data_IF_879135526014
#
_entry.id   IF_879135526014
#
_cell.length_a   1.000
_cell.length_b   1.000
_cell.length_c   1.000
_cell.angle_alpha   90.00
_cell.angle_beta   90.00
_cell.angle_gamma   90.00
#
_symmetry.space_group_name_H-M   'P 1'
#
loop_
_entity.id
_entity.type
_entity.pdbx_description
1 polymer ?
#
# COMPACT_ATOMS: atom_id res chain seq x y z
N UNK A 1 -14.27 20.77 -18.25
CA UNK A 1 -15.45 20.69 -16.94
C UNK A 1 -15.58 19.46 -16.74
N UNK A 2 -14.68 18.58 -17.07
CA UNK A 2 -14.82 16.81 -15.89
C UNK A 2 -14.12 17.35 -15.30
N UNK A 3 -12.80 17.82 -14.61
CA UNK A 3 -12.37 17.90 -13.57
C UNK A 3 -12.80 19.06 -12.92
N UNK A 4 -13.57 19.93 -13.18
CA UNK A 4 -14.04 20.96 -12.08
C UNK A 4 -15.73 20.33 -11.99
N UNK A 5 -15.84 18.83 -12.56
CA UNK A 5 -16.78 18.48 -11.61
C UNK A 5 -17.17 17.39 -10.81
N UNK A 6 -15.11 16.96 -11.06
CA UNK A 6 -14.90 15.87 -10.06
C UNK A 6 -14.61 16.61 -8.91
N UNK A 7 -13.92 17.67 -8.84
CA UNK A 7 -13.79 18.49 -7.69
C UNK A 7 -14.58 18.91 -7.16
N UNK A 8 -15.80 19.19 -7.70
CA UNK A 8 -17.19 19.57 -7.10
C UNK A 8 -17.95 18.33 -5.97
N UNK A 9 -17.80 17.60 -6.92
CA UNK A 9 -18.03 16.01 -6.41
C UNK A 9 -17.46 15.55 -5.40
N UNK A 10 -16.46 15.76 -5.81
CA UNK A 10 -14.90 15.37 -4.42
C UNK A 10 -15.10 16.52 -3.46
N UNK A 11 -15.95 17.25 -3.39
CA UNK A 11 -16.19 18.45 -2.56
C UNK A 11 -15.18 19.12 -1.81
N UNK A 12 -13.89 19.62 -2.99
CA UNK A 12 -12.94 20.21 -3.24
C UNK A 12 -13.11 21.69 -3.45
N UNK A 13 -14.25 22.15 -3.97
CA UNK A 13 -14.64 22.97 -4.42
C UNK A 13 -15.75 23.42 -3.87
N UNK A 14 -16.38 24.87 -3.32
CA UNK A 14 -17.84 24.84 -3.09
C UNK A 14 -18.85 25.36 -3.71
N UNK A 15 -20.16 25.03 -4.01
CA UNK A 15 -21.03 25.08 -4.82
C UNK A 15 -21.55 26.60 -5.49
N UNK A 16 -21.14 27.08 -4.27
CA UNK A 16 -20.99 29.14 -5.39
C UNK A 16 -19.76 29.02 -6.18
N UNK A 17 -18.66 28.45 -5.71
CA UNK A 17 -16.89 28.75 -6.60
C UNK A 17 -17.83 27.52 -7.96
N UNK A 18 -17.93 26.29 -7.50
CA UNK A 18 -18.37 25.50 -8.99
C UNK A 18 -19.36 26.66 -9.87
N UNK A 19 -20.12 27.16 -9.17
CA UNK A 19 -20.94 27.89 -10.37
C UNK A 19 -20.30 29.22 -10.60
N UNK A 20 -19.66 29.85 -10.09
CA UNK A 20 -18.79 30.89 -10.53
C UNK A 20 -17.84 30.14 -11.43
N UNK A 21 -17.12 29.33 -11.52
CA UNK A 21 -16.63 28.80 -12.65
C UNK A 21 -16.72 28.52 -14.13
N UNK A 22 -18.36 27.65 -13.44
CA UNK A 22 -19.82 27.42 -14.79
C UNK A 22 -19.58 28.69 -15.46
N UNK A 23 -20.11 29.98 -14.83
CA UNK A 23 -20.43 30.87 -15.51
C UNK A 23 -19.23 31.67 -16.04
N UNK A 24 -17.66 31.77 -15.56
CA UNK A 24 -16.66 31.65 -16.26
C UNK A 24 -15.74 31.25 -17.12
N UNK A 25 -16.97 29.89 -17.73
CA UNK A 25 -16.28 29.24 -18.44
C UNK A 25 -17.75 29.89 -19.93
N UNK A 26 -18.35 31.15 -19.89
CA UNK A 26 -19.37 31.31 -20.48
C UNK A 26 -20.52 31.04 -20.70
N UNK A 27 -21.03 30.00 -19.50
CA UNK A 27 -22.12 29.11 -19.88
C UNK A 27 -23.40 30.12 -19.28
N UNK A 28 -24.64 29.91 -19.23
CA UNK A 28 -26.01 31.07 -19.10
C UNK A 28 -26.22 30.87 -17.86
N UNK A 29 -26.78 31.33 -17.19
CA UNK A 29 -27.41 31.51 -15.84
C UNK A 29 -27.95 30.19 -15.49
N UNK A 30 -28.81 29.95 -16.59
CA UNK A 30 -29.84 28.88 -16.69
C UNK A 30 -29.34 27.67 -16.38
N UNK A 31 -28.14 27.02 -17.23
CA UNK A 31 -27.16 26.54 -17.90
C UNK A 31 -26.34 26.28 -16.22
N UNK A 32 -26.25 27.05 -15.75
CA UNK A 32 -25.04 26.94 -14.36
C UNK A 32 -25.91 26.41 -13.28
N UNK A 33 -27.58 26.81 -13.08
CA UNK A 33 -28.42 26.25 -12.33
C UNK A 33 -28.84 24.90 -12.42
N UNK A 34 -28.86 24.82 -13.91
CA UNK A 34 -29.57 23.05 -14.14
C UNK A 34 -28.55 22.62 -13.82
N UNK A 35 -26.96 22.97 -14.22
CA UNK A 35 -25.79 21.73 -13.92
C UNK A 35 -25.67 21.74 -12.08
N UNK A 36 -26.04 22.98 -11.41
CA UNK A 36 -25.60 22.80 -9.74
C UNK A 36 -26.77 22.10 -8.96
N UNK A 37 -28.18 21.75 -9.70
CA UNK A 37 -29.30 20.72 -9.73
C UNK A 37 -28.49 19.84 -9.87
N UNK A 38 -28.38 19.27 -11.03
CA UNK A 38 -28.29 17.88 -11.00
C UNK A 38 -26.67 17.60 -10.35
N UNK A 39 -25.72 18.28 -10.61
CA UNK A 39 -24.96 17.68 -9.69
C UNK A 39 -24.80 17.76 -8.33
N UNK A 40 -25.53 18.49 -7.46
CA UNK A 40 -26.32 18.28 -6.01
C UNK A 40 -26.88 16.79 -5.61
N UNK A 41 -27.26 16.21 -7.22
CA UNK A 41 -28.01 14.96 -6.72
C UNK A 41 -27.02 14.12 -7.39
N UNK A 42 -26.05 14.45 -7.45
CA UNK A 42 -24.82 13.16 -9.01
C UNK A 42 -23.78 12.89 -7.47
N UNK A 43 -23.95 11.48 -7.45
CA UNK A 43 -23.04 10.63 -6.04
C UNK A 43 -22.03 10.40 -6.81
N UNK A 44 -20.56 10.12 -6.13
CA UNK A 44 -19.19 10.20 -6.86
C UNK A 44 -20.04 8.26 -7.61
N UNK A 45 -19.44 8.23 -8.75
CA UNK A 45 -19.18 6.98 -8.90
C UNK A 45 -18.94 5.59 -7.92
N UNK A 46 -20.04 4.72 -7.62
CA UNK A 46 -19.66 3.81 -6.76
C UNK A 46 -17.98 3.49 -6.71
N UNK A 47 -17.41 3.11 -6.55
CA UNK A 47 -15.67 2.77 -5.98
C UNK A 47 -15.44 1.28 -7.27
N UNK A 48 -14.67 1.54 -7.48
CA UNK A 48 -14.82 0.47 -9.14
C UNK A 48 -14.88 -1.08 -7.90
N UNK A 49 -15.75 -2.21 -8.95
CA UNK A 49 -15.86 -3.40 -8.04
C UNK A 49 -14.05 -3.98 -8.42
N UNK A 50 -13.71 -4.70 -7.42
CA UNK A 50 -12.96 -5.66 -7.37
C UNK A 50 -12.75 -6.64 -8.36
N UNK A 51 -11.37 -6.63 -9.08
CA UNK A 51 -11.35 -7.58 -9.61
C UNK A 51 -10.71 -8.98 -9.47
N UNK A 52 -11.46 -9.98 -10.31
CA UNK A 52 -11.39 -11.15 -10.09
C UNK A 52 -9.94 -11.57 -10.62
N UNK A 53 -8.29 -12.10 -10.02
CA UNK A 53 -7.28 -12.74 -10.09
C UNK A 53 -7.17 -13.77 -10.05
N UNK A 54 -6.55 -14.48 -10.96
CA UNK A 54 -5.74 -16.12 -10.60
C UNK A 54 -4.60 -16.09 -11.12
N UNK A 55 -2.65 -16.45 -10.16
CA UNK A 55 -2.02 -15.96 -10.76
C UNK A 55 -1.42 -17.50 -8.90
N UNK A 56 0.21 -16.86 -8.76
CA UNK A 56 0.78 -17.44 -7.82
C UNK A 56 0.56 -16.65 -6.88
N UNK A 57 1.17 -16.71 -5.72
CA UNK A 57 0.76 -15.90 -4.37
C UNK A 57 1.76 -14.68 -4.50
N UNK A 58 2.71 -14.59 -5.08
CA UNK A 58 3.38 -13.77 -5.53
C UNK A 58 2.80 -12.63 -6.47
N UNK A 59 2.28 -13.20 -7.53
CA UNK A 59 1.89 -12.40 -8.18
C UNK A 59 0.37 -11.63 -8.10
N UNK A 60 -0.40 -12.02 -7.13
CA UNK A 60 -1.57 -11.32 -6.40
C UNK A 60 -0.88 -10.44 -5.87
N UNK A 61 0.37 -10.71 -4.66
CA UNK A 61 0.94 -9.70 -4.13
C UNK A 61 1.34 -8.34 -5.03
N UNK A 62 1.81 -8.49 -6.17
CA UNK A 62 2.57 -7.51 -6.98
C UNK A 62 1.17 -7.18 -7.76
N UNK A 63 0.09 -7.64 -8.02
CA UNK A 63 -0.97 -6.89 -8.35
C UNK A 63 -1.97 -6.20 -7.45
N UNK A 64 -1.83 -6.68 -6.20
CA UNK A 64 -2.32 -5.91 -4.86
C UNK A 64 -1.45 -4.90 -4.84
N UNK A 65 -0.35 -4.53 -4.60
CA UNK A 65 0.57 -3.35 -4.72
C UNK A 65 0.66 -2.42 -5.65
N UNK A 66 0.53 -2.83 -6.87
CA UNK A 66 -0.53 -2.30 -8.30
C UNK A 66 -1.30 -1.28 -7.87
N UNK A 67 -2.54 -1.61 -8.04
CA UNK A 67 -4.10 -1.48 -7.51
C UNK A 67 -3.48 -0.56 -6.26
N UNK A 68 -2.75 -0.76 -5.18
CA UNK A 68 -3.00 0.17 -4.66
C UNK A 68 -1.97 1.68 -4.56
N UNK A 69 -1.59 1.34 -5.78
CA UNK A 69 -0.53 2.77 -6.07
C UNK A 69 0.73 2.76 -5.79
N UNK A 70 1.07 1.66 -5.67
CA UNK A 70 2.45 1.67 -4.98
C UNK A 70 3.29 1.92 -6.59
N UNK A 71 4.27 2.66 -6.55
CA UNK A 71 5.06 2.78 -7.36
C UNK A 71 6.33 2.43 -8.12
N UNK A 72 7.36 2.49 -6.47
CA UNK A 72 8.47 1.96 -5.99
C UNK A 72 8.15 1.03 -4.24
N UNK A 73 9.36 -0.20 -5.06
CA UNK A 73 9.74 -0.74 -3.63
C UNK A 73 10.77 -0.62 -3.86
N UNK A 74 11.16 -0.45 -2.59
CA UNK A 74 12.47 -0.51 -2.21
C UNK A 74 13.47 -1.52 -1.66
N UNK A 75 14.65 -2.31 -1.59
CA UNK A 75 15.41 -3.40 -0.83
C UNK A 75 15.97 -4.01 -1.31
N UNK A 76 16.57 -5.17 -0.34
CA UNK A 76 17.86 -6.14 -1.28
C UNK A 76 16.83 -7.45 -2.02
N UNK A 77 17.96 -8.08 -2.51
CA UNK A 77 17.46 -9.57 -2.59
C UNK A 77 17.13 -10.70 -1.57
N UNK A 78 16.08 -11.34 -1.53
CA UNK A 78 15.94 -12.25 -0.54
C UNK A 78 15.14 -13.96 -1.44
N UNK A 79 16.08 -14.62 -0.65
CA UNK A 79 16.12 -15.94 -0.81
C UNK A 79 14.51 -16.53 -0.95
N UNK A 80 13.65 -15.75 0.06
CA UNK A 80 12.45 -16.30 0.07
C UNK A 80 11.80 -15.33 -0.53
N UNK A 81 11.96 -14.51 -0.93
CA UNK A 81 11.16 -13.66 -2.15
C UNK A 81 11.25 -14.22 -3.97
N UNK A 82 12.15 -15.30 -3.95
CA UNK A 82 12.40 -15.19 -5.24
C UNK A 82 10.78 -15.37 -6.22
N UNK A 83 9.93 -16.30 -5.94
CA UNK A 83 8.98 -16.18 -6.45
C UNK A 83 8.51 -14.72 -6.61
N UNK A 84 8.55 -13.63 -5.81
CA UNK A 84 8.40 -11.87 -5.92
C UNK A 84 9.15 -11.74 -7.12
N UNK A 85 10.51 -11.80 -6.63
CA UNK A 85 11.53 -11.30 -8.01
C UNK A 85 10.79 -12.20 -9.46
N UNK A 86 10.36 -12.97 -9.63
CA UNK A 86 9.79 -14.04 -10.75
C UNK A 86 8.99 -13.22 -11.58
N UNK A 87 7.81 -13.00 -10.83
CA UNK A 87 6.35 -11.74 -10.83
C UNK A 87 6.85 -10.47 -10.86
N UNK A 88 7.46 -9.96 -10.55
CA UNK A 88 8.05 -8.33 -11.19
C UNK A 88 9.02 -8.66 -12.44
N UNK A 89 9.13 -9.41 -12.58
CA UNK A 89 9.62 -9.54 -14.23
C UNK A 89 8.54 -9.63 -15.26
N UNK A 90 7.62 -10.36 -14.92
CA UNK A 90 6.43 -10.33 -15.47
C UNK A 90 5.17 -9.21 -15.38
N UNK A 91 5.68 -8.56 -14.45
CA UNK A 91 4.90 -7.29 -14.02
C UNK A 91 5.76 -6.39 -13.54
N UNK A 92 6.15 -5.41 -14.08
CA UNK A 92 7.24 -4.52 -14.55
C UNK A 92 6.88 -3.45 -13.11
N UNK A 93 5.58 -2.81 -13.21
CA UNK A 93 4.74 -1.69 -11.97
C UNK A 93 4.29 -2.77 -10.68
N UNK A 94 5.14 -2.59 -9.61
CA UNK A 94 5.91 -1.45 -9.36
C UNK A 94 7.37 -1.90 -9.51
N UNK A 95 8.00 -0.46 -9.82
CA UNK A 95 9.64 -0.53 -10.00
C UNK A 95 10.48 -0.78 -8.64
N UNK A 96 11.10 -2.04 -8.85
CA UNK A 96 11.92 -1.98 -7.78
C UNK A 96 13.21 -1.71 -7.61
N UNK A 97 13.41 -0.68 -6.67
CA UNK A 97 14.83 0.08 -6.38
C UNK A 97 16.14 -0.70 -5.69
N UNK A 98 17.00 -1.74 -6.37
CA UNK A 98 17.55 -2.25 -5.89
C UNK A 98 18.73 -1.79 -4.71
N UNK A 99 18.47 -1.96 -2.99
CA UNK A 99 19.77 -1.45 -2.35
C UNK A 99 21.09 -2.52 -2.33
N UNK A 100 22.55 -2.21 -1.61
CA UNK A 100 23.37 -2.90 -1.39
C UNK A 100 23.57 -3.45 0.04
N UNK A 101 22.56 -2.15 0.70
CA UNK A 101 22.38 -3.06 2.29
C UNK A 101 20.91 -2.90 2.70
N UNK A 102 20.40 -3.30 3.80
CA UNK A 102 19.12 -3.41 3.98
C UNK A 102 18.94 -2.08 4.93
N UNK A 103 19.73 -1.88 5.95
CA UNK A 103 20.06 -0.43 6.43
C UNK A 103 19.46 1.02 5.04
N UNK A 104 20.35 0.68 4.11
CA UNK A 104 20.14 1.63 3.26
C UNK A 104 18.68 1.39 2.40
N UNK A 105 18.08 0.43 2.14
CA UNK A 105 16.79 0.22 1.49
C UNK A 105 15.87 0.96 2.55
N UNK A 106 16.18 0.72 3.59
CA UNK A 106 15.51 1.16 4.77
C UNK A 106 14.84 2.80 4.85
N UNK A 107 16.38 3.42 4.73
CA UNK A 107 16.66 4.91 4.92
C UNK A 107 16.22 5.39 3.52
N UNK A 108 16.01 4.62 2.07
CA UNK A 108 15.80 4.95 0.85
C UNK A 108 14.08 4.93 1.10
N UNK A 109 13.43 4.04 1.59
CA UNK A 109 11.67 4.15 1.65
C UNK A 109 11.12 5.00 2.79
N UNK A 110 12.17 5.62 3.68
CA UNK A 110 11.69 6.74 4.68
C UNK A 110 11.94 7.84 4.16
N UNK A 111 12.94 8.51 3.52
CA UNK A 111 13.54 9.31 2.76
C UNK A 111 12.15 9.57 0.83
N UNK A 112 11.59 8.39 0.38
CA UNK A 112 10.57 8.49 -0.27
C UNK A 112 8.98 9.16 0.72
N UNK A 113 9.06 8.29 1.55
CA UNK A 113 8.04 8.43 2.24
C UNK A 113 8.03 10.67 2.98
N UNK A 114 9.09 10.80 3.57
CA UNK A 114 8.96 12.20 3.57
C UNK A 114 9.10 13.01 2.51
N UNK A 115 10.23 12.91 1.25
CA UNK A 115 9.46 13.71 0.06
C UNK A 115 8.18 13.54 -0.77
N UNK A 116 7.18 12.73 -0.12
CA UNK A 116 6.18 12.66 -1.43
C UNK A 116 4.90 12.34 -0.22
N UNK A 117 5.16 11.99 0.81
CA UNK A 117 4.07 11.71 1.69
C UNK A 117 2.93 10.34 1.32
N UNK A 118 3.63 9.87 0.33
CA UNK A 118 2.93 8.73 0.16
C UNK A 118 3.51 7.59 0.93
N UNK A 119 2.67 6.20 0.96
CA UNK A 119 3.63 5.13 1.52
C UNK A 119 4.54 4.54 0.81
N UNK A 120 5.85 3.94 1.67
CA UNK A 120 6.63 3.10 1.10
C UNK A 120 6.67 1.86 1.09
N UNK A 121 7.10 0.79 0.15
CA UNK A 121 6.94 -0.31 0.16
C UNK A 121 8.67 -0.92 0.59
N UNK A 122 8.97 -1.43 1.85
CA UNK A 122 10.35 -2.17 1.84
C UNK A 122 10.10 -3.77 2.04
N UNK A 123 10.76 -4.20 0.82
CA UNK A 123 11.41 -5.64 0.95
C UNK A 123 13.11 -5.93 1.43
N UNK A 124 12.93 -6.78 2.56
CA UNK A 124 14.18 -7.44 3.15
C UNK A 124 13.93 -8.94 3.26
N UNK A 125 14.82 -9.74 3.25
CA UNK A 125 15.13 -10.79 4.15
C UNK A 125 14.87 -10.85 5.39
N UNK A 126 14.13 -11.90 5.86
CA UNK A 126 13.65 -11.72 6.93
C UNK A 126 14.48 -12.01 8.27
N UNK A 127 16.06 -12.52 7.69
CA UNK A 127 17.52 -13.10 8.66
C UNK A 127 17.74 -11.71 9.10
N UNK A 128 17.85 -10.59 7.97
CA UNK A 128 18.21 -9.60 7.63
C UNK A 128 17.19 -8.33 8.55
N UNK A 129 16.46 -8.73 8.71
CA UNK A 129 15.56 -7.48 9.78
C UNK A 129 16.86 -6.99 10.98
N UNK A 130 17.03 -7.49 11.28
CA UNK A 130 18.08 -6.70 12.52
C UNK A 130 19.31 -4.76 11.90
N UNK A 131 19.25 -6.22 10.72
CA UNK A 131 20.41 -4.83 9.66
C UNK A 131 19.56 -3.51 9.36
N UNK A 132 18.13 -3.91 9.33
CA UNK A 132 16.90 -2.76 9.17
C UNK A 132 16.52 -1.71 10.31
N UNK A 133 16.97 -2.51 11.21
CA UNK A 133 16.26 -1.68 12.82
C UNK A 133 17.16 -0.47 12.88
N UNK A 134 17.76 0.11 12.96
CA UNK A 134 18.74 1.36 12.96
C UNK A 134 17.61 2.72 12.07
N UNK A 135 17.38 1.84 11.09
CA UNK A 135 17.00 3.38 9.94
C UNK A 135 15.58 3.00 10.63
N UNK A 136 14.95 1.87 10.96
CA UNK A 136 13.91 1.82 11.65
C UNK A 136 13.06 2.25 12.19
N UNK A 137 13.85 2.84 13.25
CA UNK A 137 13.65 3.61 14.72
C UNK A 137 13.41 4.91 14.01
N UNK A 138 14.58 5.55 13.20
CA UNK A 138 14.20 6.91 12.85
C UNK A 138 12.63 6.92 11.87
N UNK A 139 12.47 6.10 11.19
CA UNK A 139 11.17 5.92 10.49
C UNK A 139 9.84 6.02 11.87
N UNK A 140 10.10 5.14 12.64
CA UNK A 140 9.45 4.69 13.46
C UNK A 140 8.76 6.21 14.30
N UNK A 141 9.72 6.83 14.96
CA UNK A 141 10.02 7.75 15.52
C UNK A 141 9.56 9.05 14.72
N UNK A 142 9.72 9.08 13.38
CA UNK A 142 9.08 10.29 12.50
C UNK A 142 7.52 9.94 11.85
N UNK A 143 7.22 8.67 12.11
CA UNK A 143 5.80 8.29 12.14
C UNK A 143 5.57 7.63 10.22
N UNK A 144 6.88 7.90 9.95
CA UNK A 144 6.76 7.39 8.32
C UNK A 144 5.67 6.13 8.23
N UNK A 145 4.78 6.10 6.93
CA UNK A 145 4.22 5.08 6.54
C UNK A 145 5.02 3.79 5.62
N UNK A 146 6.02 3.82 6.18
CA UNK A 146 6.08 1.83 5.71
C UNK A 146 5.69 0.92 5.73
N UNK A 147 5.83 0.61 4.76
CA UNK A 147 5.23 -1.26 4.43
C UNK A 147 6.57 -1.96 4.14
N UNK A 148 7.34 -2.54 5.86
CA UNK A 148 7.99 -3.74 5.66
C UNK A 148 7.48 -5.41 5.31
N UNK A 149 7.97 -5.50 4.07
CA UNK A 149 7.48 -7.06 3.85
C UNK A 149 8.76 -7.58 3.89
N UNK A 150 9.11 -9.07 4.95
CA UNK A 150 10.16 -9.93 4.76
C UNK A 150 9.17 -11.37 4.27
N UNK A 151 10.40 -11.47 3.84
CA UNK A 151 10.31 -13.09 3.91
C UNK A 151 10.41 -13.96 4.74
N UNK A 152 9.94 -15.13 5.21
CA UNK A 152 9.86 -16.27 5.70
C UNK A 152 10.05 -17.89 5.21
N UNK A 153 10.64 -18.26 6.29
CA UNK A 153 11.11 -20.06 5.92
C UNK A 153 9.81 -20.50 5.11
N UNK A 154 9.66 -21.81 4.68
CA UNK A 154 8.50 -22.38 4.34
C UNK A 154 8.52 -22.58 5.74
N UNK A 155 6.72 -22.96 5.67
CA UNK A 155 5.85 -23.35 6.83
C UNK A 155 6.24 -24.73 7.28
N UNK A 156 6.62 -25.68 6.03
CA UNK A 156 7.24 -27.23 6.67
C UNK A 156 8.47 -27.29 7.39
N UNK A 157 9.14 -26.44 7.61
CA UNK A 157 10.32 -26.01 8.19
C UNK A 157 10.67 -25.17 9.39
N UNK A 158 9.21 -24.56 9.40
CA UNK A 158 8.82 -23.81 10.76
C UNK A 158 9.33 -24.15 11.84
N UNK A 159 9.91 -23.36 13.19
CA UNK A 159 10.50 -24.02 14.62
C UNK A 159 11.32 -25.16 14.32
N UNK A 160 12.43 -25.43 13.07
CA UNK A 160 13.37 -26.60 12.92
C UNK A 160 14.73 -25.81 13.01
N UNK A 161 14.97 -24.83 13.70
CA UNK A 161 16.42 -23.91 13.31
C UNK A 161 16.70 -24.03 11.68
N UNK A 162 16.26 -24.13 11.03
CA UNK A 162 16.33 -24.38 9.68
C UNK A 162 17.46 -23.13 8.70
N UNK A 163 17.73 -23.20 7.37
CA UNK A 163 18.69 -22.30 6.79
C UNK A 163 18.04 -20.56 7.00
N UNK A 164 18.56 -19.51 7.49
CA UNK A 164 17.95 -18.24 7.55
C UNK A 164 16.56 -18.15 8.20
N UNK A 165 16.25 -19.16 9.09
CA UNK A 165 15.19 -19.01 10.30
C UNK A 165 15.29 -18.16 11.47
N UNK A 166 14.40 -16.91 11.62
CA UNK A 166 14.64 -16.50 12.60
C UNK A 166 13.50 -16.34 13.20
N UNK A 167 13.48 -17.23 14.59
CA UNK A 167 12.76 -17.72 15.72
C UNK A 167 12.11 -16.73 16.30
N UNK A 168 12.89 -15.63 16.41
CA UNK A 168 12.54 -14.41 17.24
C UNK A 168 12.10 -13.14 16.67
N UNK A 169 11.58 -12.94 15.19
CA UNK A 169 11.06 -12.19 14.67
C UNK A 169 10.44 -11.09 14.90
N UNK A 170 9.19 -11.75 15.91
CA UNK A 170 8.33 -10.84 16.19
C UNK A 170 8.99 -10.17 17.30
N UNK A 171 9.43 -10.39 18.06
CA UNK A 171 9.99 -9.72 19.56
C UNK A 171 10.97 -8.79 18.92
N UNK A 172 11.71 -8.95 17.65
CA UNK A 172 12.79 -7.82 16.95
C UNK A 172 11.70 -6.94 16.50
N UNK A 173 10.62 -7.19 16.31
CA UNK A 173 10.13 -5.97 15.48
C UNK A 173 9.00 -5.37 16.17
N UNK A 174 8.90 -5.78 17.75
CA UNK A 174 8.12 -5.18 18.50
C UNK A 174 8.25 -3.34 18.82
N UNK A 175 9.81 -3.29 18.66
CA UNK A 175 9.88 -2.07 18.91
C UNK A 175 9.52 -1.16 18.37
N UNK A 176 9.90 -1.01 16.89
CA UNK A 176 9.74 0.23 15.64
C UNK A 176 8.48 -0.52 14.35
N UNK A 177 7.63 -0.99 15.02
CA UNK A 177 6.52 -1.07 13.94
C UNK A 177 5.54 -1.00 14.89
N UNK A 178 4.54 -0.32 14.15
CA UNK A 178 2.54 -0.30 14.53
C UNK A 178 2.40 -1.32 14.51
N UNK A 179 2.62 -2.32 13.44
CA UNK A 179 1.47 -2.95 13.51
C UNK A 179 2.43 -4.18 13.31
N UNK A 180 2.43 -6.00 13.19
CA UNK A 180 3.34 -6.87 12.91
C UNK A 180 2.14 -8.08 12.33
N UNK A 181 2.28 -8.92 11.29
CA UNK A 181 1.28 -9.38 11.00
C UNK A 181 2.59 -10.99 9.94
N UNK A 182 1.71 -12.25 10.55
CA UNK A 182 2.60 -13.07 9.44
C UNK A 182 1.35 -13.72 8.22
N UNK A 183 1.42 -14.35 7.30
CA UNK A 183 0.25 -14.13 6.43
C UNK A 183 0.71 -16.41 6.20
N UNK A 184 -0.51 -16.75 7.23
CA UNK A 184 -0.93 -18.51 7.25
C UNK A 184 -1.70 -18.82 6.10
N UNK A 185 -1.98 -18.42 5.30
CA UNK A 185 -2.39 -18.78 3.68
C UNK A 185 -2.90 -17.96 3.23
N UNK A 186 -2.55 -18.09 1.54
CA UNK A 186 -2.70 -17.63 0.02
C UNK A 186 -4.00 -17.00 0.77
N UNK A 187 -5.05 -17.18 0.91
CA UNK A 187 -6.50 -16.29 0.75
C UNK A 187 -6.33 -15.12 1.39
N UNK A 188 -5.33 -14.91 2.35
CA UNK A 188 -4.54 -13.57 3.12
C UNK A 188 -3.93 -12.44 2.45
N UNK A 189 -3.31 -12.79 1.31
CA UNK A 189 -2.27 -12.03 0.36
C UNK A 189 -2.67 -10.54 0.65
N UNK A 190 -4.10 -10.33 -0.12
CA UNK A 190 -4.56 -8.96 -1.01
C UNK A 190 -5.01 -8.40 0.37
N UNK A 191 -5.70 -9.17 1.09
CA UNK A 191 -6.11 -8.48 2.37
C UNK A 191 -5.38 -7.70 3.45
N UNK A 192 -4.12 -8.55 4.02
CA UNK A 192 -3.00 -8.03 4.87
C UNK A 192 -2.54 -7.04 4.28
N UNK A 193 -2.19 -7.23 2.89
CA UNK A 193 -1.44 -6.03 2.66
C UNK A 193 -2.12 -5.06 1.96
N UNK A 194 -3.17 -4.74 1.89
CA UNK A 194 -4.22 -3.95 2.00
C UNK A 194 -4.41 -3.16 3.40
N UNK A 195 -4.45 -3.84 4.12
CA UNK A 195 -4.80 -3.98 5.88
C UNK A 195 -3.34 -2.88 6.18
N UNK A 196 -2.21 -3.63 5.56
CA UNK A 196 -0.82 -3.12 5.88
C UNK A 196 -0.86 -1.58 5.64
N UNK A 197 -1.08 -1.47 4.13
CA UNK A 197 -0.78 -0.03 3.96
C UNK A 197 -1.41 0.83 4.43
N UNK A 198 -2.98 0.73 4.81
CA UNK A 198 -3.88 1.37 5.38
C UNK A 198 -3.26 1.77 7.16
N UNK A 199 -2.82 0.19 7.77
CA UNK A 199 -2.31 0.48 8.76
C UNK A 199 -1.18 1.72 9.35
N UNK A 200 -0.74 1.37 7.45
CA UNK A 200 0.96 2.40 8.11
C UNK A 200 0.63 3.63 7.69
N UNK A 201 -0.22 4.02 7.11
CA UNK A 201 -0.96 5.55 7.01
C UNK A 201 -1.63 5.95 7.81
N UNK A 202 -2.53 5.16 8.75
CA UNK A 202 -3.72 6.24 9.30
C UNK A 202 -3.01 6.62 11.21
N UNK A 203 -3.16 7.78 11.03
CA UNK A 203 -2.68 8.74 11.93
C UNK A 203 -2.30 8.10 13.39
N UNK A 204 -1.43 8.13 14.04
CA UNK A 204 -0.25 8.99 13.72
C UNK A 204 0.95 8.69 12.94
N UNK A 205 0.89 7.46 12.09
CA UNK A 205 1.31 6.83 11.05
C UNK A 205 2.45 5.84 11.46
N UNK A 206 3.07 5.14 10.85
CA UNK A 206 4.19 4.33 11.30
C UNK A 206 4.41 3.29 10.50
N UNK A 207 5.76 2.71 10.91
CA UNK A 207 5.84 1.07 9.83
C UNK A 207 4.84 0.01 10.19
N UNK A 208 5.01 -0.74 8.92
CA UNK A 208 4.29 -1.88 9.45
C UNK A 208 4.79 -2.67 8.88
N UNK A 209 5.07 -4.06 9.63
CA UNK A 209 5.47 -5.16 9.15
C UNK A 209 4.77 -6.57 9.35
N UNK A 210 4.91 -7.44 7.57
CA UNK A 210 4.23 -8.41 7.30
C UNK A 210 5.17 -9.34 6.81
N UNK A 211 5.27 -10.53 7.49
CA UNK A 211 6.30 -11.68 7.22
C UNK A 211 5.33 -12.93 6.22
N UNK A 212 6.11 -13.35 5.37
CA UNK A 212 5.46 -14.06 4.27
C UNK A 212 6.25 -15.09 3.78
N UNK A 213 5.47 -16.41 3.71
CA UNK A 213 6.45 -17.77 3.59
C UNK A 213 6.50 -17.84 2.18
N UNK A 214 7.81 -18.45 2.06
CA UNK A 214 8.00 -18.55 0.83
C UNK A 214 7.08 -19.93 -0.15
N UNK A 215 6.27 -20.79 1.03
CA UNK A 215 5.96 -21.52 -0.10
C UNK A 215 4.30 -20.79 -0.27
N UNK A 216 4.26 -19.78 0.55
CA UNK A 216 2.65 -18.83 0.15
C UNK A 216 3.18 -18.31 -0.80
N UNK A 217 3.93 -17.58 -1.56
CA UNK A 217 4.67 -17.09 -2.38
C UNK A 217 4.34 -17.67 -3.50
N UNK A 218 5.12 -18.86 -3.40
CA UNK A 218 5.32 -19.93 -4.49
C UNK A 218 3.97 -20.60 -5.04
N UNK A 219 2.60 -20.40 -4.20
CA UNK A 219 1.70 -21.48 -4.34
C UNK A 219 1.02 -21.12 -5.90
N UNK A 220 0.59 -21.84 -6.43
CA UNK A 220 0.00 -21.61 -7.91
C UNK A 220 -1.57 -21.52 -7.86
N UNK A 221 -2.39 -20.94 -9.15
CA UNK A 221 -3.75 -20.88 -8.77
C UNK A 221 -4.29 -20.32 -8.08
N UNK A 222 -3.93 -19.44 -6.86
CA UNK A 222 -4.25 -18.44 -6.07
C UNK A 222 -5.24 -17.70 -6.90
N UNK A 223 -6.69 -17.80 -5.98
CA UNK A 223 -7.49 -17.12 -6.79
C UNK A 223 -8.47 -15.63 -5.93
N UNK A 224 -7.93 -14.28 -6.07
CA UNK A 224 -8.67 -13.67 -5.23
C UNK A 224 -9.20 -12.28 -6.44
N UNK A 225 -9.46 -11.53 -5.26
CA UNK A 225 -10.15 -10.51 -5.56
C UNK A 225 -9.23 -9.13 -5.69
N UNK A 226 -8.98 -8.45 -6.32
CA UNK A 226 -8.22 -7.45 -6.08
C UNK A 226 -9.02 -5.52 -6.19
N UNK A 227 -9.01 -5.36 -5.32
CA UNK A 227 -9.53 -4.32 -5.24
C UNK A 227 -8.76 -2.85 -5.69
N UNK A 228 -9.25 -1.86 -6.23
CA UNK A 228 -8.49 -0.30 -6.47
C UNK A 228 -8.69 0.22 -5.42
N UNK A 229 -7.78 1.15 -5.68
CA UNK A 229 -7.13 1.95 -4.56
C UNK A 229 -7.99 2.93 -3.75
N UNK A 230 -9.21 3.61 -4.46
CA UNK A 230 -10.31 4.41 -4.27
C UNK A 230 -11.41 3.43 -3.30
N UNK A 231 -11.52 2.14 -3.33
CA UNK A 231 -12.18 1.32 -2.24
C UNK A 231 -11.41 2.09 -0.84
N UNK A 232 -10.01 2.09 -0.71
CA UNK A 232 -9.29 2.15 0.34
C UNK A 232 -9.04 3.83 0.88
N UNK A 233 -9.92 4.82 -0.21
CA UNK A 233 -9.67 6.22 0.45
C UNK A 233 -10.63 6.32 1.10
N UNK A 234 -10.86 5.86 2.32
CA UNK A 234 -11.88 7.00 3.05
C UNK A 234 -11.72 8.29 3.65
N UNK A 235 -12.49 9.22 3.52
CA UNK A 235 -12.67 10.91 3.80
C UNK A 235 -12.44 10.60 5.35
N UNK A 236 -11.28 11.47 6.01
CA UNK A 236 -10.55 11.68 7.06
C UNK A 236 -11.30 12.98 7.26
N UNK A 237 -12.61 13.41 7.06
CA UNK A 237 -13.42 14.77 7.30
C UNK A 237 -13.86 14.14 8.83
N UNK A 238 -13.25 14.69 9.72
CA UNK A 238 -14.00 14.51 10.89
C UNK A 238 -15.43 15.58 11.28
N UNK A 239 -16.48 15.26 11.11
CA UNK A 239 -17.44 16.01 11.83
C UNK A 239 -17.80 16.14 13.21
N UNK A 240 -18.49 17.47 13.67
CA UNK A 240 -18.28 18.68 13.05
C UNK A 240 -17.13 19.53 12.59
N UNK A 241 -17.21 20.03 11.90
CA UNK A 241 -16.15 20.72 11.02
C UNK A 241 -15.68 22.02 12.24
N UNK A 242 -14.77 22.07 12.16
CA UNK A 242 -14.65 23.61 13.59
C UNK A 242 -14.93 25.07 12.83
#
# INVERSE_FOLDING_TARGET
>A
MRDLLMQFLGREISRRDFGASLAALGLSTSAVNALLSNAASAELPPPAEGVPFTGTGAEVLVETLRAAGVRYIFGTTATGMSAFFDALTLRPDPQMILSLAESQATSMAHGYELATNQPSVLIVPGVAVPSTMNNLYNAWKDRSSILVLADGTSTRYEGRNGFQQMETWLESMMAFTKWRWELRNEGQIAEMIRRGLKVAQTPPGGPVHIRMSLDLLGMKNVKQTIYPQSRFNVPLEMLPKP
#
